data_IF_933537433910
#
_entry.id   IF_933537433910
#
_cell.length_a   1.000
_cell.length_b   1.000
_cell.length_c   1.000
_cell.angle_alpha   90.00
_cell.angle_beta   90.00
_cell.angle_gamma   90.00
#
_symmetry.space_group_name_H-M   'P 1'
#
loop_
_entity.id
_entity.type
_entity.pdbx_description
1 polymer ?
#
# COMPACT_ATOMS: atom_id res chain seq x y z
N UNK A 1 -25.28 -21.46 5.39
CA UNK A 1 -24.36 -19.87 5.67
C UNK A 1 -23.53 -19.94 6.67
N UNK A 2 -21.83 -20.66 6.58
CA UNK A 2 -21.11 -20.39 8.03
C UNK A 2 -20.60 -19.02 8.00
N UNK A 3 -20.30 -18.53 9.94
CA UNK A 3 -20.22 -17.64 10.24
C UNK A 3 -18.92 -18.44 11.08
N UNK A 4 -17.41 -17.45 10.49
CA UNK A 4 -15.89 -18.19 11.13
C UNK A 4 -15.27 -17.13 11.36
N UNK A 5 -15.17 -16.85 12.76
CA UNK A 5 -14.16 -15.99 13.13
C UNK A 5 -12.78 -15.95 13.23
N UNK A 6 -11.92 -15.57 12.81
CA UNK A 6 -10.50 -15.49 13.06
C UNK A 6 -9.97 -14.41 12.94
N UNK A 7 -8.53 -14.49 13.33
CA UNK A 7 -7.50 -13.42 13.62
C UNK A 7 -6.30 -13.83 12.68
N UNK A 8 -6.77 -14.93 11.80
CA UNK A 8 -5.48 -14.90 10.55
C UNK A 8 -6.23 -14.83 9.21
N UNK A 9 -5.46 -13.41 9.11
CA UNK A 9 -5.90 -13.03 7.29
C UNK A 9 -6.03 -13.72 6.45
N UNK A 10 -4.92 -14.73 6.51
CA UNK A 10 -4.64 -15.51 5.60
C UNK A 10 -5.63 -16.54 4.91
N UNK A 11 -6.49 -17.30 6.50
CA UNK A 11 -7.89 -18.01 6.49
C UNK A 11 -8.89 -16.90 5.98
N UNK A 12 -8.88 -15.73 6.50
CA UNK A 12 -10.10 -15.12 6.30
C UNK A 12 -10.52 -15.17 4.31
N UNK A 13 -8.99 -14.53 3.81
CA UNK A 13 -9.18 -14.61 2.77
C UNK A 13 -8.84 -15.49 1.51
N UNK A 14 -8.96 -16.98 2.05
CA UNK A 14 -8.48 -18.19 1.18
C UNK A 14 -9.77 -18.46 1.53
N UNK A 15 -10.67 -18.63 2.81
CA UNK A 15 -11.73 -19.29 3.05
C UNK A 15 -13.15 -19.02 3.36
N UNK A 16 -12.75 -17.60 2.72
CA UNK A 16 -14.49 -16.88 2.82
C UNK A 16 -14.69 -16.33 1.50
N UNK A 17 -16.31 -16.10 1.38
CA UNK A 17 -16.91 -15.55 0.24
C UNK A 17 -16.83 -13.88 0.87
N UNK A 18 -16.91 -13.67 1.87
CA UNK A 18 -17.33 -12.19 1.98
C UNK A 18 -16.31 -12.34 3.61
N UNK A 19 -15.73 -11.23 4.08
CA UNK A 19 -15.05 -10.75 4.99
C UNK A 19 -15.49 -10.05 5.57
N UNK A 20 -15.54 -9.62 6.94
CA UNK A 20 -15.95 -8.58 7.91
C UNK A 20 -15.36 -8.36 8.92
N UNK A 21 -14.37 -6.90 8.44
CA UNK A 21 -12.86 -6.88 9.25
C UNK A 21 -13.32 -6.03 10.06
N UNK A 22 -13.19 -6.30 11.82
CA UNK A 22 -13.75 -5.36 12.74
C UNK A 22 -12.31 -5.23 13.26
N UNK A 23 -12.36 -3.90 14.98
CA UNK A 23 -11.97 -3.55 15.38
C UNK A 23 -12.22 -2.64 15.84
N UNK A 24 -12.32 -3.07 17.76
CA UNK A 24 -12.60 -2.25 18.99
C UNK A 24 -14.24 -2.78 19.37
N UNK A 25 -14.75 -3.90 18.55
CA UNK A 25 -16.32 -3.85 18.52
C UNK A 25 -16.58 -3.13 16.87
N UNK A 26 -16.38 -2.52 16.29
CA UNK A 26 -17.14 -1.53 15.12
C UNK A 26 -16.85 -2.56 13.91
N UNK A 27 -17.40 -2.32 13.24
CA UNK A 27 -17.09 -2.71 11.54
C UNK A 27 -16.13 -1.94 10.86
N UNK A 28 -15.18 -2.14 9.94
CA UNK A 28 -14.05 -1.38 9.53
C UNK A 28 -14.75 -1.49 7.91
N UNK A 29 -14.76 -2.63 7.58
CA UNK A 29 -15.50 -2.35 5.83
C UNK A 29 -15.77 -4.23 5.89
N UNK A 30 -16.87 -4.14 4.84
CA UNK A 30 -17.11 -5.69 4.53
C UNK A 30 -16.72 -5.69 2.68
N UNK A 31 -16.70 -6.72 2.31
CA UNK A 31 -16.69 -7.25 1.17
C UNK A 31 -16.02 -8.62 0.79
N UNK A 32 -15.71 -8.69 -0.91
CA UNK A 32 -14.89 -9.49 -0.99
C UNK A 32 -13.33 -9.80 -0.72
N UNK A 33 -13.34 -11.01 -0.67
CA UNK A 33 -11.37 -10.96 -0.43
C UNK A 33 -10.55 -10.07 -1.17
N UNK A 34 -11.04 -9.97 -2.36
CA UNK A 34 -9.98 -9.71 -3.28
C UNK A 34 -10.82 -7.60 -2.96
N UNK A 35 -11.84 -7.06 -2.94
CA UNK A 35 -12.25 -5.94 -2.75
C UNK A 35 -11.27 -5.39 -1.27
N UNK A 36 -11.27 -6.32 -0.47
CA UNK A 36 -10.78 -6.17 1.15
C UNK A 36 -9.48 -5.89 1.03
N UNK A 37 -8.53 -6.66 0.22
CA UNK A 37 -7.04 -6.31 0.13
C UNK A 37 -6.53 -5.07 -1.15
N UNK A 38 -7.65 -4.82 -2.02
CA UNK A 38 -7.45 -3.87 -2.88
C UNK A 38 -7.68 -2.85 -2.73
N UNK A 39 -8.91 -2.69 -1.95
CA UNK A 39 -9.43 -1.25 -1.97
C UNK A 39 -9.90 -0.96 -0.25
N UNK A 40 -8.69 -1.17 0.80
CA UNK A 40 -8.93 -1.13 2.09
C UNK A 40 -9.71 0.40 2.38
N UNK A 41 -10.24 0.27 2.63
CA UNK A 41 -11.18 1.68 3.49
C UNK A 41 -10.43 2.60 4.42
N UNK A 42 -9.75 2.02 5.12
CA UNK A 42 -8.44 3.01 5.72
C UNK A 42 -7.09 1.97 6.25
N UNK A 43 -6.36 2.54 6.89
CA UNK A 43 -5.48 2.15 7.41
C UNK A 43 -4.85 0.66 8.03
N UNK A 44 -6.57 1.06 8.97
CA UNK A 44 -6.21 -0.55 9.88
C UNK A 44 -6.78 -1.65 9.00
N UNK A 45 -7.58 -1.13 7.62
CA UNK A 45 -7.79 -2.99 7.42
C UNK A 45 -6.82 -3.00 6.31
N UNK A 46 -6.53 -1.62 5.52
CA UNK A 46 -4.93 -2.23 4.69
C UNK A 46 -3.94 -2.82 5.38
N UNK A 47 -3.43 -2.89 6.10
CA UNK A 47 -2.12 -2.76 7.54
C UNK A 47 -2.51 -4.23 7.93
N UNK A 48 -3.93 -4.60 7.83
CA UNK A 48 -4.52 -6.04 9.02
C UNK A 48 -4.60 -7.24 7.99
N UNK A 49 -5.07 -6.93 6.74
CA UNK A 49 -5.19 -7.48 5.49
C UNK A 49 -3.84 -8.02 4.99
N UNK A 50 -3.01 -7.22 5.02
CA UNK A 50 -1.87 -7.37 4.22
C UNK A 50 -0.59 -6.47 4.58
N UNK A 51 0.30 -6.73 4.13
CA UNK A 51 1.68 -5.79 4.20
C UNK A 51 1.55 -4.45 3.07
N UNK A 52 2.20 -2.98 3.25
CA UNK A 52 1.66 -1.83 2.99
C UNK A 52 2.33 -0.53 3.36
N UNK A 53 2.91 0.08 2.00
CA UNK A 53 3.49 0.91 2.37
C UNK A 53 2.30 2.13 2.57
N UNK A 54 2.19 2.86 3.22
CA UNK A 54 1.07 4.05 3.68
C UNK A 54 2.02 5.28 3.85
N UNK A 55 1.33 6.05 3.35
CA UNK A 55 2.13 7.25 2.95
C UNK A 55 0.94 8.42 3.10
N UNK A 56 1.10 9.50 3.94
CA UNK A 56 0.15 10.60 4.25
C UNK A 56 0.39 11.77 2.89
N UNK A 57 -0.93 12.02 2.60
CA UNK A 57 -1.17 12.83 1.30
C UNK A 57 -1.89 14.11 1.55
N UNK A 58 -1.95 13.98 -0.21
CA UNK A 58 -2.68 15.27 -0.20
C UNK A 58 -3.74 14.83 -1.39
N UNK A 59 -4.85 14.93 -1.85
CA UNK A 59 -5.71 14.76 -2.42
C UNK A 59 -6.25 15.94 -3.72
N UNK A 60 -5.40 16.04 -4.95
CA UNK A 60 -4.62 17.29 -5.53
C UNK A 60 -6.46 17.65 -6.53
N UNK A 61 -6.53 16.62 -7.53
CA UNK A 61 -8.45 16.33 -8.05
C UNK A 61 -8.31 15.03 -8.50
N UNK A 62 -9.27 14.78 -9.05
CA UNK A 62 -9.71 13.01 -9.38
C UNK A 62 -8.90 13.26 -10.58
N UNK A 63 -7.87 11.92 -10.02
CA UNK A 63 -6.55 11.12 -10.62
C UNK A 63 -5.34 11.48 -10.23
N UNK A 64 -5.16 12.92 -9.29
CA UNK A 64 -4.03 13.26 -8.99
C UNK A 64 -4.08 13.64 -7.08
N UNK A 65 -2.85 12.90 -6.99
CA UNK A 65 -2.41 12.96 -5.49
C UNK A 65 -1.07 13.49 -5.53
N UNK A 66 -1.25 13.96 -4.16
CA UNK A 66 0.80 14.53 -3.92
C UNK A 66 0.96 14.19 -2.40
N UNK A 67 2.12 13.85 -2.56
CA UNK A 67 3.11 13.20 -1.05
C UNK A 67 4.36 13.73 -1.25
N UNK A 68 4.64 14.08 -0.26
CA UNK A 68 6.39 14.58 0.12
C UNK A 68 7.06 15.47 -0.94
N UNK A 69 5.97 16.37 -1.81
CA UNK A 69 6.18 17.75 -2.42
C UNK A 69 5.94 17.23 -3.91
N UNK A 70 5.90 16.22 -4.61
CA UNK A 70 5.91 15.53 -5.22
C UNK A 70 4.48 15.31 -5.76
N UNK A 71 3.53 15.59 -7.42
CA UNK A 71 2.78 14.65 -7.55
C UNK A 71 2.43 13.58 -8.25
N UNK A 72 1.72 12.79 -8.41
CA UNK A 72 1.27 11.55 -8.88
C UNK A 72 -0.43 10.79 -9.91
N UNK A 73 -0.20 11.23 -10.89
CA UNK A 73 -1.33 10.29 -11.75
C UNK A 73 -2.19 9.09 -10.68
N UNK A 74 -3.00 9.12 -10.57
CA UNK A 74 -3.83 7.73 -9.90
C UNK A 74 -5.15 7.21 -11.13
N UNK A 75 -6.00 6.49 -9.95
CA UNK A 75 -7.29 6.36 -10.75
C UNK A 75 -8.17 6.45 -9.43
N UNK A 76 -8.18 7.03 -8.45
CA UNK A 76 -9.21 7.60 -7.54
C UNK A 76 -9.81 8.98 -8.14
N UNK A 77 -10.95 8.50 -7.44
CA UNK A 77 -11.91 10.10 -7.68
C UNK A 77 -13.10 10.22 -6.54
N UNK A 78 -13.34 11.34 -6.21
CA UNK A 78 -14.50 11.54 -5.71
C UNK A 78 -13.82 12.05 -4.21
N UNK A 79 -12.66 12.61 -3.81
CA UNK A 79 -12.21 13.52 -2.61
C UNK A 79 -12.37 14.54 -3.03
N UNK A 80 -12.35 15.41 -1.59
CA UNK A 80 -12.57 17.05 -1.47
C UNK A 80 -11.26 17.16 -2.37
N UNK A 81 -11.01 17.96 -3.19
CA UNK A 81 -9.45 18.90 -4.06
C UNK A 81 -8.90 19.28 -2.35
N UNK A 82 -7.49 19.29 -2.14
CA UNK A 82 -6.98 19.39 -1.26
C UNK A 82 -7.05 18.44 0.25
N UNK A 83 -8.09 17.53 -0.08
CA UNK A 83 -8.59 17.04 1.29
C UNK A 83 -7.24 15.67 2.00
N UNK A 84 -7.16 15.74 2.89
CA UNK A 84 -5.52 15.05 3.85
C UNK A 84 -6.25 13.56 2.79
N UNK A 85 -5.54 12.60 2.98
CA UNK A 85 -5.96 11.55 2.20
C UNK A 85 -4.53 10.60 2.75
N UNK A 86 -4.76 9.16 3.35
CA UNK A 86 -3.68 7.87 3.10
C UNK A 86 -3.40 7.17 1.42
N UNK A 87 -2.27 6.92 1.73
CA UNK A 87 -1.98 6.35 0.10
C UNK A 87 -1.41 5.29 0.09
N UNK A 88 -2.10 4.45 -0.18
CA UNK A 88 -1.29 2.69 -0.03
C UNK A 88 -1.09 2.34 -1.13
N UNK A 89 0.48 1.85 -1.08
CA UNK A 89 1.23 1.05 -2.54
C UNK A 89 1.68 -0.21 -1.36
N UNK A 90 1.37 -1.37 -2.58
CA UNK A 90 1.83 -2.63 -2.26
C UNK A 90 3.25 -3.20 -2.20
N UNK A 91 3.69 -3.39 -1.26
CA UNK A 91 5.33 -4.02 -1.70
C UNK A 91 5.76 -4.69 -2.70
N UNK A 92 4.50 -6.00 -3.28
CA UNK A 92 4.57 -6.69 -4.78
C UNK A 92 4.77 -5.34 -5.65
N UNK A 93 3.46 -4.30 -5.95
CA UNK A 93 3.66 -3.85 -6.92
C UNK A 93 4.81 -2.15 -7.13
N UNK A 94 5.69 -2.27 -6.18
CA UNK A 94 6.82 -1.14 -6.75
C UNK A 94 7.74 -1.90 -7.08
N UNK A 95 8.27 -1.56 -8.37
CA UNK A 95 9.38 -1.68 -8.99
C UNK A 95 10.88 -1.24 -8.21
N UNK A 96 11.86 -1.66 -8.73
CA UNK A 96 13.03 -0.92 -8.09
C UNK A 96 13.62 -1.05 -10.05
N UNK A 97 14.38 0.13 -9.94
CA UNK A 97 14.60 0.84 -11.09
C UNK A 97 15.79 1.40 -11.16
N UNK A 98 16.69 1.89 -12.29
CA UNK A 98 17.80 2.53 -12.02
C UNK A 98 17.83 3.62 -11.88
N UNK A 99 18.76 4.62 -11.43
CA UNK A 99 18.42 5.86 -11.02
C UNK A 99 17.98 7.03 -12.14
N UNK A 100 17.32 7.55 -12.05
CA UNK A 100 16.68 8.37 -13.11
C UNK A 100 15.33 7.91 -13.88
N UNK A 101 14.88 6.64 -13.65
CA UNK A 101 14.14 5.99 -14.51
C UNK A 101 12.54 6.13 -13.75
N UNK A 102 12.73 5.96 -12.66
CA UNK A 102 11.42 5.85 -11.66
C UNK A 102 11.09 7.15 -11.00
N UNK A 103 10.20 7.42 -10.08
CA UNK A 103 9.67 8.35 -9.70
C UNK A 103 10.15 8.71 -8.67
N UNK A 104 10.32 7.76 -7.10
CA UNK A 104 10.89 8.30 -6.07
C UNK A 104 12.98 7.39 -6.04
N UNK A 105 13.41 8.52 -5.65
CA UNK A 105 14.90 8.31 -5.33
C UNK A 105 15.10 7.83 -4.02
N UNK A 106 15.58 6.72 -4.17
CA UNK A 106 16.15 5.68 -2.71
C UNK A 106 17.62 5.09 -2.99
N UNK A 107 18.06 4.47 -1.33
CA UNK A 107 19.18 3.44 -1.55
C UNK A 107 18.36 2.25 -1.02
N UNK A 108 19.08 0.99 -1.14
CA UNK A 108 18.51 0.01 -1.13
C UNK A 108 19.50 -0.57 0.21
N UNK A 109 18.51 -0.47 1.47
CA UNK A 109 19.20 -0.46 2.68
C UNK A 109 18.85 -2.03 3.83
N UNK A 110 18.44 -2.75 3.05
CA UNK A 110 18.00 -3.91 3.95
C UNK A 110 17.69 -5.08 2.42
N UNK A 111 18.12 -6.15 2.42
CA UNK A 111 17.32 -7.14 1.20
C UNK A 111 17.70 -8.68 2.32
N UNK A 112 16.27 -9.03 2.76
CA UNK A 112 15.86 -10.44 2.65
C UNK A 112 15.39 -11.49 1.86
N UNK A 113 16.03 -12.94 2.01
CA UNK A 113 15.08 -13.55 0.81
C UNK A 113 14.06 -14.20 1.78
N UNK A 114 13.07 -14.41 1.90
CA UNK A 114 11.74 -14.93 2.03
C UNK A 114 11.49 -16.39 1.73
N UNK A 115 12.13 -17.15 0.78
CA UNK A 115 11.78 -18.62 0.47
C UNK A 115 11.20 -18.28 -1.09
N UNK A 116 10.47 -17.34 -1.68
CA UNK A 116 9.86 -17.03 -2.55
C UNK A 116 9.99 -15.76 -3.29
N UNK A 117 10.29 -14.63 -2.73
CA UNK A 117 10.22 -13.42 -3.19
C UNK A 117 11.59 -12.48 -1.96
N UNK A 118 12.45 -11.80 -2.53
CA UNK A 118 13.07 -10.68 -1.70
C UNK A 118 12.27 -9.78 -1.04
N UNK A 119 12.57 -9.53 0.23
CA UNK A 119 11.66 -8.40 0.85
C UNK A 119 12.68 -7.44 0.83
N UNK A 120 12.82 -6.45 0.28
CA UNK A 120 13.89 -5.05 -0.14
C UNK A 120 13.62 -3.53 0.80
N UNK A 121 14.04 -3.39 1.57
CA UNK A 121 13.68 -1.93 1.98
C UNK A 121 14.71 -0.70 1.56
N UNK A 122 13.65 0.32 0.84
CA UNK A 122 14.63 0.97 0.24
C UNK A 122 14.28 2.76 1.03
N UNK A 123 15.12 3.36 1.59
CA UNK A 123 15.55 4.47 2.28
C UNK A 123 15.55 5.53 1.26
N UNK A 124 14.12 6.48 1.43
CA UNK A 124 14.67 7.92 0.45
C UNK A 124 14.50 8.89 1.57
N UNK A 125 14.38 10.01 0.91
CA UNK A 125 14.43 11.44 1.78
C UNK A 125 13.15 11.49 2.62
N UNK A 126 12.00 11.19 2.78
CA UNK A 126 11.19 11.48 4.03
C UNK A 126 10.99 9.81 4.21
N UNK A 127 10.55 8.67 3.98
CA UNK A 127 10.22 7.74 4.73
C UNK A 127 11.05 6.21 3.88
N UNK A 128 11.31 4.93 4.85
CA UNK A 128 11.32 3.81 3.72
C UNK A 128 10.26 3.12 3.44
N UNK A 129 10.25 2.53 1.97
CA UNK A 129 9.25 1.78 1.28
C UNK A 129 10.08 0.25 1.48
N UNK A 130 8.87 -0.94 1.82
CA UNK A 130 8.93 -2.37 1.83
C UNK A 130 8.82 -2.88 0.16
N UNK A 131 9.70 -3.65 -0.56
CA UNK A 131 9.17 -4.11 -1.70
C UNK A 131 9.45 -5.22 -1.99
N UNK A 132 8.40 -6.22 -2.30
CA UNK A 132 8.66 -7.38 -2.59
C UNK A 132 8.70 -7.77 -4.36
N UNK A 133 9.80 -8.47 -4.22
CA UNK A 133 10.54 -8.77 -5.68
C UNK A 133 11.32 -9.80 -5.84
N UNK A 134 11.59 -10.61 -7.05
CA UNK A 134 11.98 -11.86 -7.64
C UNK A 134 13.72 -11.47 -8.01
N UNK A 135 13.26 -9.77 -8.12
CA UNK A 135 14.73 -9.64 -8.66
C UNK A 135 16.00 -9.36 -7.67
N UNK A 136 17.14 -9.88 -7.53
CA UNK A 136 17.59 -10.00 -6.29
C UNK A 136 18.61 -8.33 -6.33
N UNK A 137 19.09 -7.26 -5.45
CA UNK A 137 19.65 -6.60 -5.71
C UNK A 137 20.49 -6.40 -4.09
N UNK A 138 21.36 -5.44 -4.30
CA UNK A 138 22.62 -5.13 -3.49
C UNK A 138 22.56 -4.34 -2.29
N UNK A 139 22.55 -4.21 -0.87
CA UNK A 139 22.56 -3.35 0.05
C UNK A 139 23.83 -2.20 -0.33
N UNK A 140 23.14 -0.61 -0.25
CA UNK A 140 24.01 0.23 -0.53
C UNK A 140 23.66 0.78 -2.12
N UNK A 141 22.78 0.32 -2.70
CA UNK A 141 22.80 0.81 -4.44
C UNK A 141 21.98 1.31 -4.50
N UNK A 142 21.36 2.93 -5.26
CA UNK A 142 21.33 3.86 -5.13
C UNK A 142 19.97 3.32 -6.38
N UNK A 143 18.91 3.39 -6.22
CA UNK A 143 17.60 3.56 -7.33
C UNK A 143 16.58 4.19 -7.65
N UNK A 144 15.68 3.93 -7.75
CA UNK A 144 14.57 4.87 -8.01
C UNK A 144 13.48 3.77 -7.90
N UNK A 145 12.77 3.90 -7.50
CA UNK A 145 10.83 3.38 -7.07
C UNK A 145 10.00 3.71 -8.37
N UNK A 146 9.55 2.63 -8.86
CA UNK A 146 8.70 2.87 -9.71
C UNK A 146 7.12 2.16 -9.65
N UNK A 147 6.06 2.67 -10.49
CA UNK A 147 5.12 1.99 -9.99
C UNK A 147 3.81 2.94 -10.60
N UNK A 148 3.05 2.13 -11.08
CA UNK A 148 1.66 2.60 -11.90
C UNK A 148 0.53 3.46 -11.77
N UNK A 149 -0.29 3.89 -11.90
CA UNK A 149 -1.21 4.70 -11.11
C UNK A 149 -2.40 4.32 -10.89
N UNK A 150 -2.47 2.58 -11.27
CA UNK A 150 -3.16 1.36 -10.69
C UNK A 150 -2.89 1.08 -9.39
N UNK A 151 -1.55 1.26 -9.25
CA UNK A 151 -0.80 0.79 -8.00
C UNK A 151 -0.74 1.63 -6.72
N UNK A 152 -1.54 2.76 -7.14
CA UNK A 152 -1.93 3.78 -6.39
C UNK A 152 -3.26 3.75 -5.71
N UNK A 153 -3.60 3.29 -4.62
CA UNK A 153 -5.13 3.53 -3.44
C UNK A 153 -4.78 4.34 -2.64
N UNK A 154 -6.10 4.96 -3.12
CA UNK A 154 -6.26 6.42 -1.75
C UNK A 154 -7.68 6.16 -0.83
N UNK A 155 -7.18 6.36 0.61
CA UNK A 155 -7.81 6.44 1.33
C UNK A 155 -8.41 7.19 2.46
N UNK A 156 -9.49 7.66 3.04
CA UNK A 156 -9.83 8.80 3.96
C UNK A 156 -8.40 8.27 5.04
N UNK A 157 -8.06 9.88 5.67
CA UNK A 157 -7.28 9.46 6.89
C UNK A 157 -7.59 8.64 7.99
N UNK A 158 -7.34 8.05 8.78
CA UNK A 158 -7.41 7.12 10.29
C UNK A 158 -7.77 8.63 10.96
N UNK A 159 -9.18 9.00 11.57
CA UNK A 159 -8.98 9.90 12.54
C UNK A 159 -10.51 10.79 12.32
N UNK A 160 -10.87 11.02 11.89
CA UNK A 160 -11.48 11.51 11.01
C UNK A 160 -13.28 11.14 11.01
N UNK A 161 -13.43 10.74 12.57
CA UNK A 161 -14.71 10.07 13.59
C UNK A 161 -15.02 11.00 14.57
#
# INVERSE_FOLDING_TARGET
TFVYVTHDQEEALTMSDKIVVMNEGLIQQIGSPIDIYNEPENRFVANFIGESNIVEGHFIKDYLVEWHGQQFECVDKGFEEGQEVDIVLRPEDLDIVEPGRGKIAGEVVSVIFKGVHYEILVRTENQDYKIHTTDLTEVGKKVDLDFWPEDIHVMEPMGTY
#
